data_IF_273494681411
#
_entry.id   IF_273494681411
#
_cell.length_a   1.000
_cell.length_b   1.000
_cell.length_c   1.000
_cell.angle_alpha   90.00
_cell.angle_beta   90.00
_cell.angle_gamma   90.00
#
_symmetry.space_group_name_H-M   'P 1'
#
loop_
_entity.id
_entity.type
_entity.pdbx_description
1 polymer ?
#
# COMPACT_ATOMS: atom_id res chain seq x y z
N UNK A 1 14.09 -28.81 -7.33
CA UNK A 1 13.08 -28.61 -6.99
C UNK A 1 11.37 -29.68 -6.78
N UNK A 2 10.56 -30.18 -5.94
CA UNK A 2 10.28 -31.54 -6.69
C UNK A 2 8.88 -30.85 -7.00
N UNK A 3 8.62 -29.62 -7.55
CA UNK A 3 7.31 -28.79 -8.29
C UNK A 3 7.50 -27.85 -9.27
N UNK A 4 7.04 -27.78 -10.32
CA UNK A 4 7.20 -27.15 -11.63
C UNK A 4 6.52 -25.61 -11.57
N UNK A 5 4.88 -25.75 -10.99
CA UNK A 5 4.32 -24.91 -10.60
C UNK A 5 3.48 -24.22 -9.85
N UNK A 6 3.27 -22.64 -9.34
CA UNK A 6 3.05 -22.32 -8.07
C UNK A 6 1.30 -21.47 -8.94
N UNK A 7 0.56 -21.89 -8.58
CA UNK A 7 -1.13 -21.32 -8.37
C UNK A 7 -0.64 -19.91 -8.68
N UNK A 8 -1.02 -19.13 -9.82
CA UNK A 8 -1.19 -17.52 -9.85
C UNK A 8 -2.77 -17.46 -9.70
N UNK A 9 -2.95 -17.19 -8.49
CA UNK A 9 -3.81 -16.53 -7.90
C UNK A 9 -3.77 -15.70 -6.45
N UNK A 10 -4.36 -14.59 -5.77
CA UNK A 10 -4.18 -13.82 -4.85
C UNK A 10 -4.75 -14.81 -3.78
N UNK A 11 -4.37 -14.76 -2.89
CA UNK A 11 -4.42 -15.39 -1.86
C UNK A 11 -5.50 -14.72 -0.78
N UNK A 12 -6.17 -13.62 -0.77
CA UNK A 12 -6.88 -12.53 -0.04
C UNK A 12 -8.51 -12.79 -1.10
N UNK A 13 -8.15 -13.90 -2.04
CA UNK A 13 -9.33 -13.60 -2.79
C UNK A 13 -10.87 -14.07 -2.31
N UNK A 14 -11.33 -12.98 -1.70
CA UNK A 14 -12.94 -13.23 -2.16
C UNK A 14 -13.14 -12.08 -3.52
N UNK A 15 -13.57 -12.97 -4.25
CA UNK A 15 -14.20 -12.45 -5.33
C UNK A 15 -15.80 -11.81 -4.45
N UNK A 16 -15.41 -10.26 -4.29
CA UNK A 16 -16.89 -9.81 -3.58
C UNK A 16 -17.69 -9.21 -4.67
N UNK A 17 -18.14 -10.02 -5.89
CA UNK A 17 -18.76 -9.58 -6.73
C UNK A 17 -20.56 -9.94 -5.55
N UNK A 18 -21.03 -8.51 -5.63
CA UNK A 18 -22.38 -8.49 -4.99
C UNK A 18 -22.78 -8.86 -6.36
N UNK A 19 -23.57 -10.35 -5.94
CA UNK A 19 -24.65 -10.40 -7.66
C UNK A 19 -25.94 -9.59 -7.57
N UNK A 20 -26.12 -8.87 -6.39
CA UNK A 20 -27.40 -7.79 -6.54
C UNK A 20 -26.86 -6.64 -6.70
N UNK A 21 -25.39 -6.44 -7.08
CA UNK A 21 -25.08 -4.70 -7.23
C UNK A 21 -25.25 -4.87 -9.54
N UNK A 22 -26.30 -4.02 -9.70
CA UNK A 22 -26.69 -4.18 -11.40
C UNK A 22 -25.27 -3.29 -11.70
N UNK A 23 -24.31 -3.33 -12.29
CA UNK A 23 -23.67 -2.82 -13.26
C UNK A 23 -24.09 -2.05 -14.09
N UNK A 24 -24.81 -1.11 -13.61
CA UNK A 24 -25.43 0.20 -14.50
C UNK A 24 -24.31 0.98 -14.60
N UNK A 25 -24.16 1.50 -16.30
CA UNK A 25 -23.50 2.77 -16.46
C UNK A 25 -24.43 4.01 -15.65
N UNK A 26 -24.43 4.78 -14.97
CA UNK A 26 -25.08 5.49 -13.62
C UNK A 26 -25.43 6.84 -14.67
N UNK A 27 -25.02 7.19 -15.43
CA UNK A 27 -25.81 7.91 -16.65
C UNK A 27 -24.27 9.15 -16.41
N UNK A 28 -24.34 10.33 -17.53
CA UNK A 28 -23.50 10.63 -18.46
C UNK A 28 -22.58 11.97 -17.53
N UNK A 29 -23.38 12.16 -16.43
CA UNK A 29 -23.28 13.64 -15.31
C UNK A 29 -23.11 13.21 -13.78
N UNK A 30 -22.23 13.76 -13.07
CA UNK A 30 -22.03 13.61 -11.40
C UNK A 30 -21.20 14.75 -11.35
N UNK A 31 -22.05 15.15 -10.45
CA UNK A 31 -21.19 15.92 -9.27
C UNK A 31 -20.10 15.89 -8.89
N UNK A 32 -19.34 14.98 -8.26
CA UNK A 32 -18.15 13.94 -7.89
C UNK A 32 -17.78 12.92 -9.01
N UNK A 33 -16.53 13.05 -9.84
CA UNK A 33 -16.32 11.50 -10.59
C UNK A 33 -15.33 11.25 -9.40
N UNK A 34 -14.83 10.11 -8.78
CA UNK A 34 -13.33 9.16 -8.83
C UNK A 34 -13.31 8.35 -9.60
N UNK A 35 -12.32 8.49 -9.73
CA UNK A 35 -11.25 7.29 -10.97
C UNK A 35 -10.66 6.08 -10.08
N UNK A 36 -10.73 5.03 -9.81
CA UNK A 36 -9.87 4.21 -8.82
C UNK A 36 -11.05 3.70 -7.58
N UNK A 37 -11.42 2.73 -7.57
CA UNK A 37 -11.66 1.81 -6.45
C UNK A 37 -10.36 1.20 -5.23
N UNK A 38 -9.60 1.67 -5.18
CA UNK A 38 -8.43 1.74 -4.34
C UNK A 38 -9.22 2.28 -2.61
N UNK A 39 -7.86 1.74 -1.78
CA UNK A 39 -8.51 2.67 -0.95
C UNK A 39 -8.96 4.49 -0.61
N UNK A 40 -8.12 5.12 -0.88
CA UNK A 40 -8.14 6.46 -1.40
C UNK A 40 -9.48 6.69 -2.23
N UNK A 41 -9.84 6.07 -3.30
CA UNK A 41 -11.00 6.40 -3.89
C UNK A 41 -12.34 5.67 -2.87
N UNK A 42 -12.28 5.12 -2.44
CA UNK A 42 -13.10 3.92 -1.61
C UNK A 42 -13.45 5.15 -0.41
N UNK A 43 -12.25 5.41 0.19
CA UNK A 43 -12.35 6.36 1.53
C UNK A 43 -13.35 7.89 1.10
N UNK A 44 -12.61 8.38 -0.07
CA UNK A 44 -13.36 9.62 -0.29
C UNK A 44 -14.35 9.60 -1.19
N UNK A 45 -14.98 8.69 -1.73
CA UNK A 45 -15.90 8.73 -1.79
C UNK A 45 -17.22 8.66 -0.87
N UNK A 46 -16.76 7.59 0.21
CA UNK A 46 -17.78 7.53 1.18
C UNK A 46 -18.00 8.58 2.06
N UNK A 47 -16.54 9.43 2.16
CA UNK A 47 -16.74 10.83 2.99
C UNK A 47 -16.95 11.98 2.37
N UNK A 48 -17.16 11.67 0.93
CA UNK A 48 -18.20 12.80 0.13
C UNK A 48 -19.67 12.26 0.31
N UNK A 49 -20.22 11.65 0.00
CA UNK A 49 -21.65 10.98 0.23
C UNK A 49 -22.02 10.98 1.28
N UNK A 50 -21.45 11.11 2.63
CA UNK A 50 -21.96 11.44 3.92
C UNK A 50 -22.07 12.98 4.38
N UNK A 51 -21.51 13.65 3.19
CA UNK A 51 -22.13 15.08 2.99
C UNK A 51 -23.12 15.49 1.99
N UNK A 52 -23.66 14.55 1.76
CA UNK A 52 -24.63 14.49 0.92
C UNK A 52 -24.26 14.97 -1.16
N UNK A 53 -23.41 14.78 -1.36
CA UNK A 53 -22.80 14.87 -2.52
C UNK A 53 -23.14 13.54 -2.99
N UNK A 54 -23.35 13.67 -4.51
CA UNK A 54 -23.55 13.07 -5.37
C UNK A 54 -22.22 12.33 -6.41
N UNK A 55 -21.78 10.64 -5.77
CA UNK A 55 -20.12 10.71 -5.88
C UNK A 55 -20.93 9.47 -6.90
N UNK A 56 -20.08 9.14 -8.19
CA UNK A 56 -19.56 8.49 -8.97
C UNK A 56 -18.26 7.50 -8.41
N UNK A 57 -18.14 6.27 -8.56
CA UNK A 57 -16.88 5.85 -8.93
C UNK A 57 -17.20 4.41 -9.74
N UNK A 58 -15.22 5.35 -10.99
CA UNK A 58 -15.61 4.71 -11.47
C UNK A 58 -13.92 3.60 -11.62
N UNK A 59 -13.83 2.29 -12.05
CA UNK A 59 -13.21 1.59 -11.50
C UNK A 59 -13.00 0.32 -13.16
N UNK A 60 -11.67 0.16 -13.91
CA UNK A 60 -11.64 -0.75 -14.62
C UNK A 60 -11.58 -2.04 -14.96
N UNK A 61 -11.43 -2.51 -13.51
CA UNK A 61 -11.72 -3.76 -13.19
C UNK A 61 -12.93 -4.01 -12.33
N UNK A 62 -13.43 -5.31 -12.31
CA UNK A 62 -14.76 -5.69 -12.18
C UNK A 62 -15.18 -5.56 -10.69
N UNK A 63 -14.41 -4.99 -9.93
CA UNK A 63 -14.57 -5.03 -8.21
C UNK A 63 -13.85 -4.21 -7.21
N UNK A 64 -13.95 -3.78 -6.19
CA UNK A 64 -13.57 -3.04 -5.40
C UNK A 64 -12.07 -3.63 -5.30
N UNK A 65 -11.10 -2.71 -4.84
CA UNK A 65 -9.62 -2.95 -4.78
C UNK A 65 -8.76 -4.24 -5.13
N UNK A 66 -9.07 -3.94 -6.42
CA UNK A 66 -8.36 -5.12 -7.33
C UNK A 66 -7.09 -4.54 -7.69
N UNK A 67 -6.32 -3.52 -7.52
CA UNK A 67 -5.18 -2.94 -7.81
C UNK A 67 -4.37 -3.18 -6.48
N UNK A 68 -3.27 -2.57 -6.39
CA UNK A 68 -2.53 -2.50 -4.84
C UNK A 68 -3.08 -3.60 -3.38
N UNK A 69 -4.90 -2.41 -3.80
CA UNK A 69 -5.44 -2.34 -2.12
C UNK A 69 -6.04 -3.84 -1.62
N UNK A 70 -6.43 -4.41 -2.90
CA UNK A 70 -6.29 -5.99 -2.35
C UNK A 70 -5.50 -6.92 -2.27
N UNK A 71 -4.56 -6.62 -3.00
CA UNK A 71 -2.75 -7.42 -3.53
C UNK A 71 -2.25 -7.39 -2.77
N UNK A 72 -1.60 -6.40 -1.52
CA UNK A 72 -0.80 -6.28 -0.83
C UNK A 72 -0.66 -6.77 0.44
N UNK A 73 0.62 -7.29 1.23
CA UNK A 73 0.76 -7.47 2.45
C UNK A 73 -0.21 -7.81 4.01
N UNK A 74 -1.08 -7.02 3.72
CA UNK A 74 -2.16 -6.43 5.01
C UNK A 74 -1.51 -6.25 6.20
N UNK A 75 -0.29 -5.48 5.78
CA UNK A 75 0.64 -5.33 7.05
C UNK A 75 0.31 -3.49 7.19
N UNK A 76 -0.33 -3.12 7.95
CA UNK A 76 -0.67 -1.62 8.55
C UNK A 76 0.32 -1.75 9.14
N UNK A 77 1.31 -0.24 8.62
CA UNK A 77 2.66 0.45 8.97
C UNK A 77 2.20 1.98 9.49
N UNK A 78 2.89 2.15 10.67
CA UNK A 78 3.21 3.67 10.89
C UNK A 78 4.06 4.33 10.44
N UNK A 79 4.27 5.90 10.16
CA UNK A 79 5.56 6.34 9.92
C UNK A 79 5.41 6.32 7.94
N UNK A 80 6.30 6.47 7.37
CA UNK A 80 6.81 6.58 5.98
C UNK A 80 7.63 5.59 5.27
N UNK A 81 7.59 5.36 4.00
CA UNK A 81 9.02 4.78 3.64
C UNK A 81 10.32 5.52 3.37
N UNK A 82 10.17 6.54 4.14
CA UNK A 82 11.69 7.57 4.65
C UNK A 82 11.53 7.03 6.06
N UNK A 83 12.71 7.00 6.74
CA UNK A 83 12.99 7.21 8.45
C UNK A 83 12.86 8.32 8.74
N UNK A 84 13.15 8.34 10.00
CA UNK A 84 12.41 9.59 11.34
C UNK A 84 13.55 10.15 11.12
N UNK A 85 14.73 10.26 10.86
CA UNK A 85 16.08 10.63 10.84
C UNK A 85 15.88 11.77 9.37
N UNK A 86 15.51 10.93 8.39
CA UNK A 86 15.52 11.51 7.46
C UNK A 86 14.38 12.64 7.31
N UNK A 87 12.96 12.53 7.52
CA UNK A 87 11.96 13.36 8.16
C UNK A 87 12.66 14.71 8.96
N UNK A 88 13.42 14.70 10.02
CA UNK A 88 13.81 15.52 10.38
C UNK A 88 14.52 16.44 9.75
N UNK A 89 15.42 15.64 9.31
CA UNK A 89 16.25 16.36 8.40
C UNK A 89 15.42 17.77 7.12
N UNK A 90 14.97 16.82 6.55
CA UNK A 90 14.08 17.14 5.40
C UNK A 90 13.30 18.54 5.99
N UNK A 91 12.52 18.62 6.74
CA UNK A 91 11.00 19.32 7.52
C UNK A 91 11.72 19.60 8.48
N UNK A 92 12.88 19.42 9.46
CA UNK A 92 12.67 20.14 11.02
C UNK A 92 11.67 19.21 11.71
N UNK A 93 11.94 19.45 13.29
CA UNK A 93 11.68 18.52 14.33
C UNK A 93 10.26 18.50 14.10
N UNK A 94 9.48 19.89 14.53
CA UNK A 94 8.12 20.00 14.52
C UNK A 94 7.44 19.68 13.43
N UNK A 95 7.57 19.67 11.89
CA UNK A 95 6.95 19.25 11.15
C UNK A 95 7.35 18.00 11.14
N UNK A 96 8.85 17.44 11.06
CA UNK A 96 8.70 15.77 11.14
C UNK A 96 7.48 14.94 12.19
N UNK A 97 7.47 15.79 13.57
CA UNK A 97 6.26 15.03 14.33
C UNK A 97 5.04 15.44 14.06
N UNK A 98 5.16 16.98 13.50
CA UNK A 98 3.24 16.88 12.71
C UNK A 98 2.76 15.21 11.65
N UNK A 99 3.87 15.04 10.92
CA UNK A 99 3.69 14.17 9.40
C UNK A 99 3.81 12.59 10.30
N UNK A 100 4.63 12.92 11.39
CA UNK A 100 4.38 10.76 11.93
C UNK A 100 3.34 11.08 12.52
N UNK A 101 2.85 11.81 13.44
CA UNK A 101 1.48 11.90 14.15
C UNK A 101 0.47 12.03 13.25
N UNK A 102 0.52 12.02 11.88
CA UNK A 102 -0.55 11.77 10.42
C UNK A 102 -0.21 10.38 10.21
N UNK A 103 0.99 9.83 10.06
CA UNK A 103 0.60 8.03 9.98
C UNK A 103 -0.07 7.28 11.17
N UNK A 104 0.25 7.70 12.49
CA UNK A 104 -1.07 7.12 13.56
C UNK A 104 -2.33 7.48 13.75
N UNK A 105 -2.25 8.56 13.17
CA UNK A 105 -4.05 9.24 12.99
C UNK A 105 -4.50 8.00 12.06
N UNK A 106 -3.81 7.93 10.70
CA UNK A 106 -4.43 7.38 9.91
C UNK A 106 -4.45 5.39 10.18
N UNK A 107 -3.89 4.88 10.82
CA UNK A 107 -3.97 3.81 11.57
C UNK A 107 -5.52 3.64 12.35
N UNK A 108 -5.57 4.70 13.41
CA UNK A 108 -6.77 4.84 14.06
C UNK A 108 -8.10 5.09 13.00
N UNK A 109 -7.94 5.58 12.10
CA UNK A 109 -8.45 5.99 11.30
C UNK A 109 -9.49 4.46 10.64
N UNK A 110 -8.35 3.81 10.20
CA UNK A 110 -8.46 2.94 9.90
C UNK A 110 -9.36 2.12 10.55
N UNK A 111 -8.79 1.48 11.64
CA UNK A 111 -9.62 1.06 13.11
C UNK A 111 -11.31 1.53 13.12
N UNK A 112 -11.06 2.71 13.49
CA UNK A 112 -12.58 3.28 13.54
C UNK A 112 -13.63 3.50 12.04
N UNK A 113 -13.02 3.17 11.30
CA UNK A 113 -13.69 2.27 9.92
C UNK A 113 -14.27 1.09 9.76
N UNK A 114 -13.29 0.28 10.53
CA UNK A 114 -13.60 -1.30 10.70
C UNK A 114 -14.43 -1.09 11.72
N UNK A 115 -14.75 -0.56 12.78
CA UNK A 115 -15.64 -0.70 13.50
C UNK A 115 -17.19 -0.15 13.35
N UNK A 116 -17.14 1.00 12.91
CA UNK A 116 -18.50 1.88 12.42
C UNK A 116 -19.18 0.93 11.20
N UNK A 117 -18.09 0.32 10.16
CA UNK A 117 -18.52 -0.46 8.89
C UNK A 117 -19.09 -1.88 9.85
N UNK A 118 -18.49 -2.50 10.99
CA UNK A 118 -18.81 -4.14 11.08
C UNK A 118 -17.87 -4.61 9.87
N UNK A 119 -16.77 -4.47 10.00
CA UNK A 119 -15.83 -4.88 8.87
C UNK A 119 -14.95 -6.41 9.14
N UNK A 120 -15.68 -7.52 8.94
CA UNK A 120 -15.11 -8.56 8.99
C UNK A 120 -13.40 -8.81 8.08
N UNK A 121 -12.30 -8.14 8.63
CA UNK A 121 -11.37 -8.25 7.60
C UNK A 121 -9.70 -8.63 8.30
N UNK A 122 -10.37 -9.69 10.02
CA UNK A 122 -9.28 -10.01 10.37
C UNK A 122 -8.54 -9.25 10.90
N UNK A 123 -8.50 -7.73 11.11
CA UNK A 123 -8.21 -6.73 11.81
C UNK A 123 -7.61 -6.84 13.22
N UNK A 124 -5.88 -6.74 13.61
CA UNK A 124 -5.63 -7.17 14.31
C UNK A 124 -4.42 -6.43 14.80
N UNK A 125 -4.06 -5.60 16.01
CA UNK A 125 -2.96 -4.51 16.49
C UNK A 125 -1.92 -5.69 16.37
N UNK A 126 -0.42 -5.04 15.90
CA UNK A 126 0.46 -5.94 16.17
C UNK A 126 1.87 -5.12 16.10
N UNK A 127 3.04 -6.11 16.58
CA UNK A 127 4.46 -5.25 16.83
C UNK A 127 5.10 -5.50 14.92
N UNK A 128 5.59 -4.12 14.45
CA UNK A 128 6.10 -4.90 13.43
C UNK A 128 7.66 -4.33 13.96
N UNK A 129 8.69 -5.43 13.30
CA UNK A 129 10.10 -5.76 13.43
C UNK A 129 10.58 -5.20 12.15
N UNK A 130 11.63 -4.04 11.85
CA UNK A 130 12.45 -3.83 11.04
C UNK A 130 13.97 -4.66 11.67
N UNK A 131 14.01 -5.15 10.43
CA UNK A 131 15.45 -6.89 10.86
C UNK A 131 16.35 -6.03 10.07
N UNK A 132 17.06 -5.90 10.53
CA UNK A 132 18.74 -5.57 10.41
C UNK A 132 19.34 -6.79 9.73
N UNK A 133 19.37 -6.97 8.37
CA UNK A 133 19.89 -8.19 7.46
C UNK A 133 21.77 -7.88 7.29
N UNK A 134 22.05 -7.32 8.36
CA UNK A 134 23.84 -6.86 8.65
C UNK A 134 24.33 -5.99 9.69
N UNK A 135 25.33 -6.24 10.67
CA UNK A 135 25.59 -5.48 11.74
C UNK A 135 25.71 -4.14 11.38
N UNK A 136 26.02 -3.41 10.76
CA UNK A 136 26.21 -2.36 10.36
C UNK A 136 24.75 -1.88 10.44
N UNK A 137 23.69 -2.38 9.78
CA UNK A 137 22.11 -1.59 10.20
C UNK A 137 22.08 -1.64 11.59
N UNK A 138 22.46 -2.30 12.67
CA UNK A 138 22.12 -1.84 13.81
C UNK A 138 22.52 -0.21 14.53
N UNK A 139 23.34 0.03 13.83
CA UNK A 139 23.97 1.46 14.28
C UNK A 139 23.09 2.60 13.59
N UNK A 140 22.03 2.13 12.55
CA UNK A 140 21.06 3.15 12.15
C UNK A 140 19.79 2.78 12.38
N UNK A 141 19.37 1.53 13.19
CA UNK A 141 18.24 1.41 13.83
C UNK A 141 18.41 1.85 15.39
N UNK A 142 19.49 2.17 16.11
CA UNK A 142 19.44 3.30 16.90
C UNK A 142 19.36 4.53 16.83
N UNK A 143 20.34 4.60 15.45
CA UNK A 143 19.55 6.63 15.26
C UNK A 143 18.24 6.80 15.12
N UNK A 144 17.05 5.73 14.36
CA UNK A 144 15.91 5.61 14.01
C UNK A 144 15.21 5.62 15.09
N UNK A 145 15.59 4.55 16.28
CA UNK A 145 15.08 4.60 17.53
C UNK A 145 15.02 6.41 18.38
N UNK A 146 16.19 6.53 18.15
CA UNK A 146 16.26 8.08 18.88
C UNK A 146 15.42 8.83 18.34
N UNK A 147 15.19 9.21 16.65
CA UNK A 147 14.64 9.89 15.77
C UNK A 147 13.04 9.81 15.94
N UNK A 148 12.83 8.51 16.07
CA UNK A 148 11.43 8.35 16.43
C UNK A 148 10.72 8.40 17.55
N UNK A 149 11.61 8.24 19.05
CA UNK A 149 11.52 9.12 20.23
C UNK A 149 11.31 10.35 20.18
N UNK A 150 11.98 10.83 19.55
CA UNK A 150 11.88 12.50 19.26
C UNK A 150 10.82 13.14 18.90
N UNK A 151 10.07 12.47 17.97
CA UNK A 151 9.44 13.24 17.02
C UNK A 151 7.78 12.36 17.62
N UNK A 152 7.97 10.83 17.87
CA UNK A 152 6.93 10.44 18.28
C UNK A 152 5.89 10.49 19.93
N UNK A 153 7.33 10.72 20.44
CA UNK A 153 7.16 10.97 22.36
C UNK A 153 6.88 9.07 22.82
N UNK A 154 7.03 8.26 21.57
CA UNK A 154 7.27 6.60 22.30
C UNK A 154 8.73 6.66 21.62
N UNK A 155 9.28 5.05 22.55
CA UNK A 155 10.49 4.59 22.03
C UNK A 155 10.24 3.18 21.58
N UNK A 156 10.24 2.99 20.21
CA UNK A 156 10.08 1.21 20.15
C UNK A 156 11.48 1.01 20.79
N UNK A 157 11.69 -0.72 20.36
CA UNK A 157 12.24 -1.40 21.17
C UNK A 157 13.68 -2.04 20.17
N UNK A 158 14.64 -1.11 20.55
CA UNK A 158 15.65 -1.94 19.86
C UNK A 158 16.07 -3.51 20.30
N UNK A 159 16.37 -4.67 19.30
CA UNK A 159 16.34 -6.28 19.42
C UNK A 159 18.04 -6.66 19.02
N UNK A 160 18.47 -7.00 19.76
CA UNK A 160 19.56 -7.87 19.73
C UNK A 160 19.16 -9.23 18.89
N UNK A 161 20.39 -9.56 18.50
CA UNK A 161 20.26 -11.17 17.32
C UNK A 161 19.53 -12.20 18.24
N UNK A 162 19.57 -12.21 19.81
CA UNK A 162 19.24 -13.15 20.46
C UNK A 162 17.48 -12.76 20.68
N UNK A 163 16.79 -11.77 20.81
CA UNK A 163 15.75 -11.39 20.60
C UNK A 163 15.71 -11.74 19.50
N UNK A 164 16.03 -11.15 18.54
CA UNK A 164 15.33 -11.11 17.23
C UNK A 164 15.06 -13.08 16.76
N UNK A 165 15.79 -13.82 17.68
CA UNK A 165 15.55 -15.25 17.29
C UNK A 165 14.07 -15.82 18.15
N UNK A 166 13.66 -14.99 18.98
CA UNK A 166 12.62 -14.93 20.21
C UNK A 166 11.38 -14.92 19.39
N UNK A 167 11.65 -13.56 18.61
CA UNK A 167 10.59 -12.66 17.59
C UNK A 167 9.98 -13.18 16.73
N UNK A 168 11.03 -13.47 15.70
CA UNK A 168 10.73 -14.55 13.93
C UNK A 168 11.28 -15.46 14.27
N UNK A 169 11.60 -16.47 14.58
CA UNK A 169 12.34 -17.44 15.11
C UNK A 169 13.23 -17.85 13.70
N UNK A 170 14.10 -17.01 13.75
CA UNK A 170 15.11 -17.46 12.71
C UNK A 170 16.38 -16.89 12.97
N UNK A 171 17.57 -17.28 12.10
CA UNK A 171 19.58 -16.56 12.94
C UNK A 171 19.61 -15.80 11.76
N UNK A 172 18.20 -15.54 10.54
CA UNK A 172 18.91 -14.77 9.09
C UNK A 172 19.40 -13.24 9.51
N UNK A 173 19.11 -12.75 10.66
CA UNK A 173 19.06 -10.99 11.49
C UNK A 173 19.90 -10.49 12.58
N UNK A 174 20.83 -9.82 12.61
CA UNK A 174 21.84 -9.06 13.43
C UNK A 174 21.25 -8.27 14.27
N UNK A 175 19.91 -7.92 14.58
CA UNK A 175 19.00 -7.01 15.22
C UNK A 175 17.74 -6.66 14.73
N UNK A 176 17.17 -5.40 15.08
CA UNK A 176 15.71 -5.12 14.50
C UNK A 176 15.03 -3.73 15.65
N UNK A 177 14.06 -3.10 14.93
CA UNK A 177 13.56 -2.15 15.60
C UNK A 177 12.03 -2.97 15.41
N UNK A 178 11.69 -2.80 16.99
CA UNK A 178 9.98 -3.36 17.37
C UNK A 178 9.18 -1.99 17.87
N UNK A 179 8.56 -1.97 16.33
CA UNK A 179 7.39 -1.09 16.36
C UNK A 179 6.17 -1.05 16.83
N UNK A 180 5.19 -0.91 18.22
CA UNK A 180 3.90 -1.31 18.83
C UNK A 180 3.36 -0.65 17.95
N UNK A 181 3.20 0.58 17.01
CA UNK A 181 2.17 0.91 15.96
C UNK A 181 1.92 0.75 15.02
N UNK A 182 1.57 -0.70 15.29
CA UNK A 182 1.08 -1.48 13.94
C UNK A 182 0.40 -2.06 13.80
N UNK A 183 -0.60 -2.94 12.67
CA UNK A 183 -1.63 -3.51 12.59
C UNK A 183 -1.46 -4.56 11.42
N UNK A 184 -2.06 -5.58 11.66
CA UNK A 184 -2.60 -6.46 10.45
C UNK A 184 -3.77 -6.67 10.30
N UNK A 185 -4.69 -6.87 8.53
CA UNK A 185 -5.42 -7.18 8.34
C UNK A 185 -5.92 -7.88 7.01
N UNK A 186 -6.63 -8.32 6.78
CA UNK A 186 -7.04 -8.68 5.22
C UNK A 186 -7.47 -7.83 4.42
N UNK A 187 -6.73 -7.32 3.45
CA UNK A 187 -6.77 -6.19 2.58
C UNK A 187 -8.00 -6.52 1.45
N UNK A 188 -8.25 -7.49 1.18
CA UNK A 188 -9.28 -7.59 0.40
C UNK A 188 -10.55 -7.41 1.02
N UNK A 189 -10.85 -7.76 2.12
CA UNK A 189 -12.05 -7.58 2.85
C UNK A 189 -12.12 -6.33 3.17
N UNK A 190 -11.25 -5.39 3.91
CA UNK A 190 -11.23 -4.58 4.52
C UNK A 190 -11.66 -3.39 3.10
N UNK A 191 -11.03 -3.09 2.11
CA UNK A 191 -11.15 -2.72 0.73
C UNK A 191 -13.36 -3.07 0.33
N UNK A 192 -13.45 -4.01 0.32
CA UNK A 192 -14.85 -4.48 0.11
C UNK A 192 -15.91 -3.75 1.34
N UNK A 193 -15.51 -4.16 2.39
CA UNK A 193 -16.09 -3.46 3.39
C UNK A 193 -16.07 -2.18 3.36
N UNK A 194 -14.85 -0.99 3.04
CA UNK A 194 -15.43 0.25 2.48
C UNK A 194 -16.34 0.60 1.58
N UNK A 195 -16.40 -0.55 0.49
CA UNK A 195 -17.33 -0.42 -0.52
C UNK A 195 -18.68 -0.47 -0.40
N UNK A 196 -19.01 -1.14 0.80
CA UNK A 196 -20.19 -1.67 1.06
C UNK A 196 -20.98 -0.33 2.04
N UNK A 197 -19.79 -0.18 2.50
CA UNK A 197 -20.40 1.29 3.69
C UNK A 197 -20.12 2.74 2.17
N UNK A 198 -19.46 2.73 1.62
CA UNK A 198 -20.11 3.53 0.45
C UNK A 198 -21.51 3.68 -0.32
N UNK A 199 -21.66 2.24 -0.76
CA UNK A 199 -22.81 1.89 -1.33
C UNK A 199 -23.88 2.08 -0.39
N UNK A 200 -23.74 2.22 0.84
CA UNK A 200 -24.72 2.16 1.67
C UNK A 200 -25.26 3.91 1.78
N UNK A 201 -23.90 4.26 1.64
CA UNK A 201 -24.14 6.17 1.79
C UNK A 201 -24.51 6.64 0.01
N UNK A 202 -25.04 6.01 -0.45
CA UNK A 202 -25.46 6.04 -2.18
C UNK A 202 -24.53 6.55 -3.08
N UNK A 203 -23.11 5.94 -2.88
CA UNK A 203 -22.21 6.19 -3.82
C UNK A 203 -22.91 4.83 -5.13
N UNK A 204 -22.59 5.42 -6.36
CA UNK A 204 -22.84 4.63 -7.49
C UNK A 204 -21.24 4.20 -8.19
N UNK A 205 -21.65 2.60 -8.25
CA UNK A 205 -20.15 2.42 -8.87
C UNK A 205 -20.36 1.62 -10.78
N UNK A 206 -19.53 2.15 -11.22
CA UNK A 206 -19.19 1.58 -12.72
C UNK A 206 -18.15 0.62 -12.75
N UNK A 207 -18.06 -0.75 -12.87
CA UNK A 207 -16.97 -1.58 -12.93
C UNK A 207 -16.78 -1.56 -14.27
N UNK A 208 -15.45 -1.97 -14.55
CA UNK A 208 -15.38 -2.59 -15.86
C UNK A 208 -15.09 -1.25 -16.83
N UNK A 209 -15.15 0.20 -16.37
CA UNK A 209 -14.61 1.29 -16.99
C UNK A 209 -13.80 1.77 -16.98
N UNK A 210 -13.22 1.63 -17.94
CA UNK A 210 -12.14 2.21 -18.21
C UNK A 210 -11.62 4.04 -18.78
N UNK A 211 -11.26 4.87 -18.17
CA UNK A 211 -10.63 6.03 -18.19
C UNK A 211 -9.83 5.94 -19.37
N UNK A 212 -9.73 6.81 -20.44
CA UNK A 212 -8.45 6.68 -21.84
C UNK A 212 -7.81 8.12 -21.82
N UNK A 213 -8.85 9.02 -21.05
CA UNK A 213 -8.76 10.68 -21.18
C UNK A 213 -9.43 11.58 -20.49
N UNK A 214 -8.97 12.51 -20.33
CA UNK A 214 -9.55 13.53 -18.88
C UNK A 214 -9.27 14.92 -20.18
N UNK A 215 -10.35 15.59 -20.40
CA UNK A 215 -10.82 16.99 -20.90
C UNK A 215 -11.15 17.65 -19.89
N UNK A 216 -10.61 19.33 -19.91
CA UNK A 216 -11.32 20.00 -19.20
C UNK A 216 -11.92 21.22 -19.93
N UNK A 217 -13.50 21.26 -19.62
CA UNK A 217 -14.09 21.77 -20.76
C UNK A 217 -15.12 23.13 -19.52
N UNK A 218 -14.17 24.55 -19.52
CA UNK A 218 -14.74 25.19 -19.24
C UNK A 218 -15.30 25.20 -17.33
N UNK A 219 -16.10 24.96 -16.82
CA UNK A 219 -16.23 24.79 -15.38
C UNK A 219 -16.51 23.03 -15.32
N UNK A 220 -16.53 22.44 -16.40
CA UNK A 220 -16.89 20.78 -16.13
C UNK A 220 -15.05 20.00 -16.37
N UNK A 221 -15.52 18.40 -16.19
CA UNK A 221 -14.37 17.93 -16.55
C UNK A 221 -15.10 16.84 -17.63
N UNK A 222 -14.72 16.34 -18.89
CA UNK A 222 -15.22 15.65 -19.86
C UNK A 222 -14.29 14.30 -19.19
N UNK A 223 -15.00 12.83 -19.16
CA UNK A 223 -13.60 12.02 -18.98
C UNK A 223 -14.35 10.66 -20.23
N UNK A 224 -13.35 10.59 -21.26
CA UNK A 224 -13.75 9.87 -22.03
C UNK A 224 -13.63 7.89 -21.60
N UNK A 225 -14.80 6.94 -21.19
CA UNK A 225 -14.86 6.02 -20.75
C UNK A 225 -14.70 4.64 -21.71
N UNK A 226 -14.49 3.46 -21.44
CA UNK A 226 -14.88 2.45 -22.07
C UNK A 226 -16.29 1.90 -22.74
N UNK A 227 -16.86 2.91 -21.77
CA UNK A 227 -18.58 2.50 -22.02
C UNK A 227 -19.20 4.08 -22.17
N UNK A 228 -18.94 5.18 -22.53
CA UNK A 228 -19.15 6.05 -22.72
C UNK A 228 -18.44 7.41 -22.20
N UNK A 229 -19.12 8.38 -22.35
CA UNK A 229 -18.66 9.74 -22.14
C UNK A 229 -19.48 10.39 -20.50
N UNK A 230 -18.34 10.52 -19.84
CA UNK A 230 -19.26 11.19 -18.25
C UNK A 230 -18.79 12.53 -18.16
N UNK A 231 -19.45 13.52 -17.76
CA UNK A 231 -19.13 14.67 -17.23
C UNK A 231 -19.30 15.24 -15.55
N UNK A 232 -17.87 15.51 -15.05
CA UNK A 232 -18.20 15.68 -13.88
C UNK A 232 -17.81 17.29 -13.85
N UNK A 233 -18.34 17.45 -12.37
CA UNK A 233 -17.59 19.49 -11.99
C UNK A 233 -16.40 19.21 -11.33
N UNK A 234 -16.21 17.58 -10.85
CA UNK A 234 -14.85 17.76 -9.77
C UNK A 234 -14.53 16.71 -10.06
N UNK A 235 -13.32 15.83 -10.21
CA UNK A 235 -12.60 14.65 -10.41
C UNK A 235 -11.50 14.35 -9.59
N UNK A 236 -11.92 13.14 -8.90
CA UNK A 236 -10.37 12.76 -7.66
C UNK A 236 -10.12 11.74 -8.71
N UNK A 237 -8.55 11.52 -8.50
CA UNK A 237 -7.49 10.51 -9.15
C UNK A 237 -7.49 9.55 -8.02
N UNK A 238 -7.73 8.64 -8.32
CA UNK A 238 -7.30 7.72 -7.01
C UNK A 238 -6.47 6.14 -7.57
N UNK A 239 -6.26 6.50 -8.26
CA UNK A 239 -5.52 5.49 -9.54
C UNK A 239 -3.65 5.15 -8.74
N UNK A 240 -3.48 5.64 -8.40
CA UNK A 240 -1.96 5.13 -7.65
C UNK A 240 -0.89 4.77 -8.38
N UNK A 241 -0.33 3.87 -8.66
CA UNK A 241 0.27 3.58 -9.63
C UNK A 241 -0.15 3.86 -11.56
N UNK A 242 -1.40 3.62 -11.60
CA UNK A 242 -2.00 3.50 -13.05
C UNK A 242 -2.22 5.29 -13.57
N UNK A 243 -1.64 6.13 -12.31
CA UNK A 243 -2.06 7.48 -12.66
C UNK A 243 -1.25 8.42 -14.20
N UNK A 244 0.11 7.17 -14.15
CA UNK A 244 0.70 8.10 -15.03
C UNK A 244 0.35 7.70 -16.63
N UNK A 245 -1.01 6.89 -16.86
CA UNK A 245 -1.52 7.21 -18.01
C UNK A 245 -2.59 8.00 -18.34
N UNK A 246 -3.65 8.68 -17.09
CA UNK A 246 -3.98 9.35 -17.48
C UNK A 246 -3.56 10.64 -17.54
N UNK A 247 -2.75 11.17 -16.59
CA UNK A 247 -2.23 12.68 -16.64
C UNK A 247 -0.61 12.89 -16.57
N UNK A 248 -0.26 13.57 -17.45
CA UNK A 248 1.14 13.85 -17.85
C UNK A 248 2.23 14.51 -16.94
N UNK A 249 1.29 15.32 -16.35
CA UNK A 249 1.97 15.86 -15.10
C UNK A 249 2.41 15.14 -13.73
N UNK A 250 1.31 14.25 -13.52
CA UNK A 250 1.52 12.72 -12.36
C UNK A 250 2.37 11.99 -13.14
N UNK A 251 2.22 11.85 -14.27
CA UNK A 251 2.94 10.41 -14.94
C UNK A 251 4.53 10.88 -14.62
N UNK A 252 5.21 11.89 -14.81
CA UNK A 252 6.36 12.45 -14.57
C UNK A 252 6.76 12.34 -12.96
N UNK A 253 6.14 11.84 -12.38
CA UNK A 253 5.98 11.82 -10.67
C UNK A 253 5.82 10.74 -9.84
N UNK A 254 5.20 10.01 -10.66
CA UNK A 254 4.60 8.67 -9.99
C UNK A 254 5.44 6.85 -10.82
N UNK A 255 5.94 6.30 -10.26
CA UNK A 255 6.51 5.32 -11.19
C UNK A 255 6.15 3.94 -10.45
N UNK A 256 5.22 3.31 -11.18
CA UNK A 256 4.51 1.68 -11.20
C UNK A 256 5.81 0.78 -10.87
N UNK A 257 6.27 0.22 -9.59
CA UNK A 257 6.74 -1.37 -9.17
C UNK A 257 5.84 -1.96 -8.82
N UNK A 258 6.57 -3.44 -9.59
CA UNK A 258 5.54 -4.54 -9.55
C UNK A 258 6.08 -4.91 -7.99
N UNK A 259 5.22 -5.52 -6.80
CA UNK A 259 5.65 -6.06 -6.11
C UNK A 259 5.23 -7.37 -6.08
N UNK A 260 5.98 -8.81 -5.43
CA UNK A 260 5.51 -9.83 -5.37
C UNK A 260 4.94 -10.90 -3.81
N UNK A 261 3.45 -11.33 -4.24
CA UNK A 261 3.54 -12.21 -3.17
C UNK A 261 3.65 -13.63 -3.18
N UNK A 262 4.03 -14.30 -2.46
CA UNK A 262 3.61 -15.78 -2.21
C UNK A 262 2.93 -16.46 -0.95
N UNK A 263 2.24 -17.59 -0.65
CA UNK A 263 1.81 -18.16 0.72
C UNK A 263 2.26 -19.07 0.32
N UNK A 264 2.67 -19.88 1.52
CA UNK A 264 2.52 -21.45 1.71
C UNK A 264 1.47 -22.29 1.32
N UNK A 265 1.29 -23.52 1.14
CA UNK A 265 0.40 -24.50 1.88
C UNK A 265 0.55 -24.28 3.24
N UNK A 266 -0.53 -24.83 3.98
CA UNK A 266 -1.01 -25.44 5.26
C UNK A 266 0.69 -25.95 6.20
N UNK A 267 1.62 -25.28 6.53
CA UNK A 267 2.70 -25.42 7.64
C UNK A 267 2.04 -26.37 9.26
N UNK A 268 2.01 -27.30 9.33
CA UNK A 268 2.03 -28.05 10.47
C UNK A 268 2.15 -27.50 11.64
N UNK A 269 1.19 -27.21 12.83
CA UNK A 269 1.08 -26.47 13.68
C UNK A 269 2.45 -26.26 14.62
N UNK A 270 3.39 -27.52 14.84
CA UNK A 270 4.35 -27.83 15.39
C UNK A 270 5.62 -27.10 14.54
N UNK A 271 5.64 -26.61 13.31
CA UNK A 271 6.47 -25.72 12.61
C UNK A 271 5.96 -24.58 12.67
N UNK A 272 5.26 -23.93 12.41
CA UNK A 272 4.42 -23.02 11.96
C UNK A 272 4.40 -21.74 13.59
N UNK A 273 4.59 -22.53 14.98
CA UNK A 273 4.43 -21.95 16.14
C UNK A 273 6.18 -21.67 15.90
N UNK A 274 6.84 -22.35 15.67
CA UNK A 274 8.66 -21.79 15.16
C UNK A 274 8.39 -20.10 14.35
N UNK A 275 8.06 -20.10 13.51
CA UNK A 275 7.83 -19.25 12.66
C UNK A 275 7.33 -18.08 12.97
N UNK A 276 7.62 -16.61 13.34
CA UNK A 276 7.05 -15.51 14.16
C UNK A 276 6.83 -16.37 15.17
N UNK A 277 7.15 -16.77 16.03
CA UNK A 277 6.19 -17.29 17.53
C UNK A 277 5.47 -16.19 17.93
N UNK A 278 5.82 -14.86 18.10
CA UNK A 278 4.98 -13.89 18.45
C UNK A 278 3.84 -13.82 17.19
N UNK A 279 3.75 -13.60 16.76
CA UNK A 279 2.49 -13.55 15.70
C UNK A 279 3.02 -12.37 15.17
N UNK A 280 3.93 -11.61 15.31
CA UNK A 280 4.57 -10.21 14.94
C UNK A 280 5.00 -10.08 13.62
N UNK A 281 4.72 -9.34 12.59
CA UNK A 281 4.85 -8.89 11.34
C UNK A 281 5.99 -8.16 11.52
N UNK A 282 7.26 -8.39 10.42
CA UNK A 282 8.52 -7.92 9.91
C UNK A 282 8.66 -7.32 8.40
N UNK A 283 9.66 -6.69 8.42
CA UNK A 283 10.52 -6.20 6.61
C UNK A 283 11.91 -6.19 7.23
N UNK A 284 12.68 -6.67 6.09
CA UNK A 284 14.06 -6.24 6.32
C UNK A 284 14.14 -5.10 5.86
N UNK A 285 16.02 -4.58 6.64
CA UNK A 285 16.69 -3.65 6.20
C UNK A 285 17.50 -3.30 4.18
N UNK A 286 16.47 -4.68 3.48
CA UNK A 286 17.29 -4.55 2.48
C UNK A 286 16.50 -3.27 1.55
N UNK A 287 17.92 -2.80 0.32
CA UNK A 287 17.24 -1.75 -0.51
C UNK A 287 16.04 -2.98 -1.67
N UNK A 288 16.03 -4.07 -1.56
CA UNK A 288 15.07 -4.75 -2.35
C UNK A 288 14.38 -5.54 -1.17
N UNK A 289 13.68 -4.95 -0.39
CA UNK A 289 13.21 -5.50 0.92
C UNK A 289 12.51 -6.52 0.82
N UNK A 290 12.56 -7.46 2.09
CA UNK A 290 11.33 -8.41 2.19
C UNK A 290 10.50 -7.54 2.89
N UNK A 291 9.21 -8.70 3.11
CA UNK A 291 7.89 -8.16 4.41
C UNK A 291 7.21 -9.29 4.59
N UNK A 292 7.20 -10.21 5.77
CA UNK A 292 6.49 -11.28 5.99
C UNK A 292 5.47 -11.11 7.06
N UNK A 293 4.38 -12.21 7.19
CA UNK A 293 3.66 -12.59 8.51
C UNK A 293 2.81 -13.75 8.22
N UNK A 294 3.04 -14.00 9.48
CA UNK A 294 1.62 -15.72 9.35
C UNK A 294 0.27 -14.84 8.34
N UNK A 295 -0.61 -15.98 7.89
CA UNK A 295 -1.68 -15.60 7.26
C UNK A 295 -2.63 -15.22 8.76
N UNK A 296 -4.07 -14.94 8.71
CA UNK A 296 -5.15 -14.45 9.84
C UNK A 296 -5.30 -15.67 10.20
N UNK A 297 -5.29 -17.08 9.73
CA UNK A 297 -5.79 -18.23 10.35
C UNK A 297 -4.43 -18.58 11.20
N UNK A 298 -3.50 -18.42 11.12
CA UNK A 298 -2.10 -18.56 11.51
C UNK A 298 -1.57 -19.64 11.43
N UNK A 299 -2.14 -20.89 9.86
CA UNK A 299 -1.18 -21.75 8.76
C UNK A 299 -0.70 -21.89 7.99
N UNK A 300 0.16 -20.50 8.05
CA UNK A 300 0.69 -20.07 6.04
C UNK A 300 1.63 -19.18 6.59
N UNK A 301 2.50 -19.10 5.61
CA UNK A 301 3.91 -17.69 5.84
C UNK A 301 3.41 -17.15 4.75
N UNK A 302 2.89 -15.53 4.98
CA UNK A 302 3.20 -14.52 3.73
C UNK A 302 4.07 -13.50 3.58
N UNK A 303 4.79 -14.00 2.06
CA UNK A 303 6.29 -13.77 2.09
C UNK A 303 5.82 -12.83 0.56
N UNK A 304 6.54 -11.31 0.99
CA UNK A 304 6.81 -10.64 -0.12
C UNK A 304 7.87 -9.79 -0.41
N UNK A 305 7.71 -9.34 -1.69
CA UNK A 305 9.13 -8.62 -1.97
C UNK A 305 9.27 -8.23 -3.06
N UNK A 306 10.67 -7.98 -4.14
CA UNK A 306 10.24 -7.55 -5.49
C UNK A 306 11.70 -7.99 -5.88
N UNK A 307 11.34 -9.30 -6.24
CA UNK A 307 12.54 -10.05 -7.00
C UNK A 307 12.88 -9.16 -7.89
N UNK A 308 14.96 -8.84 -7.90
CA UNK A 308 15.25 -7.79 -8.91
C UNK A 308 15.54 -8.89 -10.21
N UNK A 309 14.80 -9.60 -10.83
CA UNK A 309 14.65 -10.61 -12.26
C UNK A 309 14.16 -9.45 -13.20
N UNK A 310 15.16 -9.00 -14.10
CA UNK A 310 15.20 -7.81 -14.94
C UNK A 310 13.87 -8.37 -15.86
N UNK A 311 13.98 -9.91 -16.03
CA UNK A 311 13.26 -10.64 -16.95
C UNK A 311 12.64 -11.94 -16.50
N UNK A 312 11.51 -12.04 -16.35
CA UNK A 312 11.22 -13.56 -15.98
C UNK A 312 9.27 -13.33 -15.36
N UNK A 313 8.96 -14.34 -15.41
CA UNK A 313 7.40 -14.57 -15.54
C UNK A 313 6.81 -14.44 -14.05
N UNK A 314 5.70 -14.61 -13.51
CA UNK A 314 5.51 -14.42 -11.81
C UNK A 314 5.60 -15.22 -11.23
N UNK A 315 5.54 -16.71 -12.05
CA UNK A 315 6.36 -18.22 -12.02
C UNK A 315 8.10 -17.90 -11.17
N UNK A 316 8.46 -17.57 -12.07
CA UNK A 316 9.91 -17.37 -12.16
C UNK A 316 10.16 -16.52 -10.60
N UNK A 317 9.75 -14.74 -10.78
CA UNK A 317 9.35 -14.15 -9.62
C UNK A 317 9.18 -14.66 -8.20
N UNK A 318 7.95 -15.95 -8.08
CA UNK A 318 7.88 -17.05 -7.11
C UNK A 318 8.38 -17.74 -6.60
N UNK A 319 9.55 -18.59 -7.97
CA UNK A 319 10.08 -19.13 -6.93
C UNK A 319 11.34 -18.38 -6.43
N UNK A 320 12.03 -17.05 -7.49
CA UNK A 320 13.17 -16.28 -6.33
C UNK A 320 12.66 -16.29 -5.10
N UNK A 321 11.63 -15.01 -5.09
CA UNK A 321 11.18 -15.14 -3.50
C UNK A 321 10.85 -16.18 -3.12
N UNK A 322 10.44 -17.32 -3.16
CA UNK A 322 10.38 -18.56 -2.16
C UNK A 322 12.11 -18.90 -1.61
N UNK A 323 12.77 -19.10 -2.87
CA UNK A 323 14.44 -19.49 -2.37
C UNK A 323 14.99 -18.19 -1.35
N UNK A 324 14.51 -16.97 -1.43
CA UNK A 324 14.73 -15.56 0.00
C UNK A 324 14.27 -16.59 1.01
N UNK A 325 12.61 -16.47 1.22
CA UNK A 325 12.18 -16.83 2.43
C UNK A 325 12.90 -18.23 2.76
N UNK A 326 13.16 -19.00 2.18
CA UNK A 326 13.79 -20.42 2.69
C UNK A 326 15.30 -19.86 3.01
N UNK A 327 15.83 -18.67 2.96
CA UNK A 327 17.69 -18.29 3.29
C UNK A 327 17.00 -18.03 5.08
N UNK A 328 15.70 -17.04 5.09
CA UNK A 328 15.22 -16.80 6.27
C UNK A 328 14.49 -17.82 7.53
N UNK A 329 13.61 -18.06 6.28
CA UNK A 329 13.07 -19.83 7.33
C UNK A 329 13.75 -21.39 6.70
N UNK A 330 14.63 -21.72 6.96
CA UNK A 330 15.00 -23.13 6.42
C UNK A 330 14.13 -23.79 7.11
N UNK A 331 13.68 -23.92 7.91
CA UNK A 331 12.35 -24.76 8.32
C UNK A 331 11.43 -24.88 7.73
N UNK A 332 11.10 -23.87 6.72
CA UNK A 332 10.05 -24.44 5.93
C UNK A 332 10.24 -24.51 4.85
N UNK A 333 11.14 -25.34 4.75
CA UNK A 333 12.18 -25.92 3.00
C UNK A 333 11.20 -26.95 2.51
N UNK A 334 10.42 -28.04 4.11
CA UNK A 334 9.63 -28.97 3.36
C UNK A 334 8.26 -28.36 2.65
N UNK A 335 7.82 -27.10 2.87
CA UNK A 335 6.84 -26.54 2.20
C UNK A 335 6.75 -25.32 1.30
N UNK A 336 5.67 -25.65 -0.07
CA UNK A 336 5.72 -24.87 -1.19
C UNK A 336 4.75 -23.75 -1.04
N UNK A 337 5.58 -23.14 -1.63
CA UNK A 337 4.52 -21.77 -2.04
C UNK A 337 2.98 -22.71 -2.85
N UNK A 338 1.52 -22.49 -1.97
CA UNK A 338 0.43 -22.75 -2.79
C UNK A 338 -0.05 -21.46 -3.61
N UNK A 339 0.17 -19.99 -3.24
CA UNK A 339 0.01 -19.38 -4.27
C UNK A 339 1.25 -17.66 -4.23
N UNK A 340 1.11 -17.14 -5.79
CA UNK A 340 1.60 -16.37 -6.27
C UNK A 340 0.79 -15.02 -6.78
N UNK A 341 1.21 -13.86 -6.58
CA UNK A 341 0.33 -13.16 -7.49
C UNK A 341 1.25 -11.76 -6.97
N UNK A 342 0.77 -10.50 -7.64
CA UNK A 342 1.29 -9.34 -7.46
C UNK A 342 0.50 -8.34 -7.93
N UNK A 343 1.14 -6.75 -7.36
CA UNK A 343 0.19 -5.43 -7.69
C UNK A 343 1.80 -4.45 -7.84
N UNK A 344 1.12 -3.59 -8.48
CA UNK A 344 1.87 -2.47 -8.85
C UNK A 344 1.76 -1.38 -7.38
N UNK A 345 2.95 -0.85 -7.43
CA UNK A 345 2.87 0.33 -5.99
C UNK A 345 3.57 1.32 -6.91
N UNK A 346 2.87 2.88 -6.35
CA UNK A 346 3.39 3.74 -6.98
C UNK A 346 4.32 4.33 -6.30
N UNK A 347 5.60 4.71 -6.75
CA UNK A 347 6.88 4.97 -6.40
C UNK A 347 6.77 6.77 -6.53
N UNK A 348 7.18 7.32 -5.47
CA UNK A 348 7.47 9.00 -5.88
C UNK A 348 9.24 8.76 -5.39
N UNK A 349 9.95 10.26 -6.03
CA UNK A 349 11.06 10.24 -6.11
C UNK A 349 11.64 10.30 -4.64
N UNK A 350 10.64 11.38 -3.69
CA UNK A 350 11.25 11.32 -2.33
C UNK A 350 10.94 10.16 -1.16
N UNK A 351 10.19 8.89 -1.86
CA UNK A 351 9.28 8.20 -0.88
C UNK A 351 8.08 8.92 -0.16
N UNK A 352 7.39 9.81 -0.38
CA UNK A 352 6.32 10.40 0.72
C UNK A 352 5.05 10.05 -0.54
N UNK A 353 4.35 10.48 0.12
CA UNK A 353 3.13 10.46 -0.85
C UNK A 353 2.44 11.84 -0.98
N UNK A 354 1.84 12.23 -2.13
CA UNK A 354 1.79 13.85 -2.02
C UNK A 354 -0.11 13.38 -2.94
N UNK A 355 -0.78 14.87 -2.79
CA UNK A 355 -1.67 14.94 -3.12
C UNK A 355 -1.58 16.64 -3.36
N UNK A 356 -2.79 16.67 -3.57
CA UNK A 356 -3.31 18.36 -4.30
C UNK A 356 -4.29 18.41 -5.50
N UNK A 357 -4.64 19.56 -6.22
CA UNK A 357 -5.25 19.85 -6.98
C UNK A 357 -4.25 20.41 -8.28
N UNK A 358 -5.09 19.67 -9.41
CA UNK A 358 -4.43 20.31 -10.65
C UNK A 358 -5.77 20.87 -11.44
N UNK A 359 -6.17 22.25 -11.95
CA UNK A 359 -7.22 23.09 -12.09
C UNK A 359 -8.13 21.89 -11.91
N UNK A 360 -8.94 21.34 -10.82
CA UNK A 360 -9.94 20.91 -10.58
C UNK A 360 -9.82 19.36 -10.35
N UNK A 361 -8.93 19.23 -10.71
CA UNK A 361 -8.36 17.44 -11.07
C UNK A 361 -7.71 17.10 -9.66
N UNK A 362 -7.97 16.94 -8.17
CA UNK A 362 -7.85 16.16 -6.90
C UNK A 362 -6.51 15.26 -7.52
N UNK A 363 -5.79 14.87 -6.54
CA UNK A 363 -5.23 13.33 -6.69
C UNK A 363 -4.64 12.91 -5.45
N UNK A 364 -4.32 12.15 -4.87
CA UNK A 364 -3.37 11.66 -4.18
C UNK A 364 -2.92 10.22 -4.07
N UNK A 365 -1.43 10.14 -4.15
CA UNK A 365 -0.95 9.02 -5.04
C UNK A 365 0.40 8.88 -4.49
N UNK A 366 1.64 7.92 -4.41
CA UNK A 366 2.50 7.70 -4.40
C UNK A 366 3.13 7.17 -2.92
N UNK A 367 2.03 6.45 -2.40
CA UNK A 367 2.52 5.45 -0.74
C UNK A 367 3.31 4.73 -0.91
N UNK A 368 3.94 4.71 -1.78
CA UNK A 368 5.93 3.65 -1.63
C UNK A 368 5.56 2.32 -0.61
N UNK A 369 4.10 1.55 -0.64
CA UNK A 369 4.50 0.49 -0.20
C UNK A 369 3.59 0.54 1.67
N UNK A 370 3.40 1.80 2.40
CA UNK A 370 2.54 2.26 3.16
C UNK A 370 0.97 2.71 3.38
N UNK A 371 0.49 2.03 2.07
CA UNK A 371 -0.60 2.43 1.15
C UNK A 371 -2.21 2.19 2.25
N UNK A 372 -2.06 1.35 3.05
CA UNK A 372 -3.28 0.68 3.98
C UNK A 372 -3.86 1.89 4.54
N UNK A 373 -3.29 2.36 5.43
CA UNK A 373 -3.69 3.78 7.20
C UNK A 373 -3.25 5.28 5.86
N UNK A 374 -2.69 5.17 5.25
CA UNK A 374 -2.16 6.62 4.43
C UNK A 374 -2.98 6.79 3.25
N UNK A 375 -3.57 5.60 2.64
CA UNK A 375 -4.52 5.87 1.43
C UNK A 375 -5.62 6.41 1.88
N UNK A 376 -6.31 5.58 3.20
CA UNK A 376 -7.30 5.21 3.30
C UNK A 376 -7.82 7.27 4.17
N UNK A 377 -6.20 7.60 5.10
CA UNK A 377 -5.85 9.18 5.26
C UNK A 377 -6.57 10.04 4.46
N UNK A 378 -5.75 9.99 3.39
CA UNK A 378 -5.72 10.74 2.44
C UNK A 378 -7.60 11.11 1.52
N UNK A 379 -7.93 9.37 0.91
CA UNK A 379 -9.07 9.73 0.46
C UNK A 379 -10.14 10.44 1.25
N UNK A 380 -9.93 10.60 2.58
CA UNK A 380 -10.84 11.59 3.51
C UNK A 380 -10.25 13.09 3.36
N UNK A 381 -9.02 13.64 3.35
CA UNK A 381 -8.41 14.49 3.15
C UNK A 381 -8.99 15.05 1.87
N UNK A 382 -8.63 14.25 0.70
CA UNK A 382 -9.34 14.80 -0.57
C UNK A 382 -11.55 14.82 -0.61
N UNK A 383 -11.68 14.34 0.19
CA UNK A 383 -13.32 14.45 0.11
C UNK A 383 -12.95 16.11 0.59
N UNK A 384 -12.93 15.92 2.08
CA UNK A 384 -12.73 17.67 3.08
C UNK A 384 -12.27 18.60 1.82
N UNK A 385 -11.44 18.87 1.08
CA UNK A 385 -10.75 19.35 -0.08
C UNK A 385 -11.69 20.46 -0.78
N UNK A 386 -12.05 19.02 -1.67
CA UNK A 386 -13.57 18.93 -2.37
C UNK A 386 -14.59 19.41 -2.37
N UNK A 387 -15.19 19.49 -0.70
CA UNK A 387 -15.95 19.98 -0.13
C UNK A 387 -15.57 21.83 -0.18
N UNK A 388 -14.65 21.52 0.16
CA UNK A 388 -13.91 23.70 0.79
C UNK A 388 -13.68 23.35 2.22
N UNK A 389 -13.84 22.20 2.41
CA UNK A 389 -13.58 22.68 4.56
C UNK A 389 -12.16 22.14 4.78
N UNK A 390 -11.28 22.07 3.86
CA UNK A 390 -9.74 22.24 4.22
C UNK A 390 -9.27 22.74 3.09
N UNK A 391 -8.76 23.74 3.01
CA UNK A 391 -7.41 24.31 2.15
C UNK A 391 -6.46 22.98 1.74
N UNK A 392 -6.40 23.10 0.65
CA UNK A 392 -5.03 21.98 0.27
C UNK A 392 -3.73 22.84 0.81
N UNK A 393 -3.66 23.95 1.11
CA UNK A 393 -2.41 24.43 1.34
C UNK A 393 -1.86 24.93 3.20
N UNK A 394 -3.00 24.34 3.68
CA UNK A 394 -3.05 24.43 4.94
C UNK A 394 -3.24 22.59 5.35
N UNK A 395 -3.09 22.14 4.72
CA UNK A 395 -2.94 20.28 4.98
C UNK A 395 -1.67 20.40 5.17
N UNK A 396 -1.54 19.36 6.45
CA UNK A 396 -1.06 19.08 7.21
C UNK A 396 0.61 18.02 6.36
N UNK A 397 0.21 17.59 5.28
CA UNK A 397 0.90 16.59 4.27
C UNK A 397 1.34 17.57 3.42
N UNK A 398 2.60 16.94 2.81
CA UNK A 398 4.05 17.45 2.18
C UNK A 398 3.58 17.59 0.82
N UNK A 399 2.35 19.11 0.88
CA UNK A 399 2.21 19.67 -0.52
C UNK A 399 3.41 19.64 -1.34
N UNK A 400 3.10 20.37 -2.34
CA UNK A 400 4.46 20.94 -3.42
C UNK A 400 6.16 21.52 -2.46
N UNK A 401 7.40 21.02 -3.20
CA UNK A 401 7.42 20.46 -4.35
C UNK A 401 7.09 19.09 -4.42
N UNK A 402 6.57 18.92 -5.26
CA UNK A 402 6.04 17.25 -5.78
C UNK A 402 7.40 16.49 -6.48
N UNK A 403 8.69 16.26 -6.67
CA UNK A 403 9.83 16.40 -7.44
C UNK A 403 9.23 15.06 -8.58
N UNK A 404 9.92 15.73 -9.89
CA UNK A 404 9.76 14.37 -10.69
C UNK A 404 10.99 13.49 -10.84
N UNK A 405 10.76 12.37 -11.24
CA UNK A 405 12.02 11.87 -11.93
C UNK A 405 12.73 12.49 -13.32
N UNK A 406 13.97 12.28 -13.16
CA UNK A 406 14.34 12.65 -14.07
C UNK A 406 14.37 11.71 -15.72
N UNK A 407 14.13 12.46 -16.92
CA UNK A 407 13.95 11.45 -18.06
C UNK A 407 12.55 10.24 -18.05
N UNK A 408 11.88 10.64 -17.01
CA UNK A 408 10.87 9.70 -16.85
C UNK A 408 9.62 10.15 -17.85
N UNK A 409 9.31 9.48 -18.60
CA UNK A 409 7.94 9.58 -19.17
C UNK A 409 7.03 8.50 -19.31
N UNK A 410 6.04 8.47 -18.91
CA UNK A 410 5.65 7.18 -18.73
C UNK A 410 5.73 5.46 -18.53
N UNK A 411 6.61 5.87 -19.01
CA UNK A 411 7.25 3.50 -18.86
C UNK A 411 8.61 3.76 -18.07
N UNK A 412 8.96 3.11 -17.14
CA UNK A 412 9.86 2.90 -16.13
C UNK A 412 10.79 2.08 -16.47
N UNK A 413 11.28 2.15 -17.46
CA UNK A 413 12.47 1.68 -18.29
C UNK A 413 13.54 1.73 -17.65
N UNK A 414 13.88 2.07 -16.39
CA UNK A 414 14.80 2.22 -15.53
C UNK A 414 14.55 0.74 -14.20
N UNK A 415 13.30 1.07 -13.88
CA UNK A 415 12.70 -0.06 -12.66
C UNK A 415 14.13 -1.56 -12.61
N UNK A 416 13.65 -1.96 -13.64
CA UNK A 416 14.40 -3.66 -13.69
C UNK A 416 15.83 -2.97 -13.46
N UNK A 417 16.68 -2.33 -14.14
CA UNK A 417 17.74 -1.70 -14.21
C UNK A 417 18.50 -1.34 -12.45
N UNK A 418 17.51 -0.80 -12.04
CA UNK A 418 17.50 -0.28 -10.41
C UNK A 418 17.43 -1.41 -9.43
N UNK A 419 16.66 -2.30 -9.64
CA UNK A 419 16.62 -3.32 -8.89
C UNK A 419 17.56 -4.13 -8.94
N UNK A 420 18.19 -4.32 -10.07
CA UNK A 420 19.04 -5.41 -10.00
C UNK A 420 20.28 -4.59 -9.84
N UNK A 421 20.17 -3.81 -9.59
CA UNK A 421 21.44 -2.79 -9.04
C UNK A 421 21.04 -2.53 -7.53
N UNK A 422 20.29 -2.40 -6.97
CA UNK A 422 20.02 -3.01 -5.31
C UNK A 422 19.92 -4.14 -5.13
N UNK A 423 19.63 -5.33 -5.97
CA UNK A 423 19.88 -6.61 -5.65
C UNK A 423 21.29 -6.86 -5.34
N UNK A 424 22.27 -6.44 -6.28
CA UNK A 424 23.53 -6.29 -6.13
C UNK A 424 24.41 -5.46 -5.13
N UNK A 425 23.53 -4.27 -4.59
CA UNK A 425 24.23 -4.11 -3.72
C UNK A 425 23.70 -4.50 -2.28
N UNK A 426 22.88 -5.03 -2.13
CA UNK A 426 22.49 -5.55 -1.22
C UNK A 426 22.90 -7.34 -0.93
N UNK A 427 24.13 -7.62 -2.20
CA UNK A 427 24.41 -9.02 -1.83
C UNK A 427 26.08 -8.38 -1.19
N UNK A 428 26.75 -7.54 -1.48
CA UNK A 428 28.20 -6.67 -1.33
C UNK A 428 28.13 -5.43 -0.53
N UNK A 429 26.82 -4.97 -0.29
CA UNK A 429 27.43 -3.58 1.43
C UNK A 429 26.74 -3.95 2.45
#
# INVERSE_FOLDING_TARGET
MPYTTIPERIYWSSRFKNESEEDLFPGPKTQILIIGSGYTGLSAALHLARNDVQVMVVDQEDGPGQGASGRNGGIVLSGYPVDCTTLIDKFGSERAKTLFNISRRAIIGVEKLIQEGNITCDFMPRTHITAAVRPGHRDWLRQEQESMAKISGTSPRVLDAGQMRKELGTNAYWGGLADPWSASLNPARFAAGLHQMALAAGVKFSWSTRVHAIQNENRRIRMQTSRGDIVADQVVLATNAFTPILNDWLGRRVVPVESVMIATEEVPDEVIQTVLPQGNTASDTKRVLHYFRKSPDGKRILFGGRPSLIWGSLQDKGFALHKDMLTVFPQLRPYKPAWVWSGQVGFTRDHLPHSGDINGLWYATGYCGHGIALATYLGRQMANAVLGSDNPKDWDFPGPPFPRFPLYRKRAWFVPLTLAWFGLLDRFS
#
